data_IF_348583070273
#
_entry.id   IF_348583070273
#
_cell.length_a   1.000
_cell.length_b   1.000
_cell.length_c   1.000
_cell.angle_alpha   90.00
_cell.angle_beta   90.00
_cell.angle_gamma   90.00
#
_symmetry.space_group_name_H-M   'P 1'
#
loop_
_entity.id
_entity.type
_entity.pdbx_description
1 polymer ?
#
# COMPACT_ATOMS: atom_id res chain seq x y z
N UNK A 1 19.93 -0.68 4.74
CA UNK A 1 20.41 -0.17 6.10
C UNK A 1 22.15 -0.41 6.42
N UNK A 2 22.99 0.38 5.98
CA UNK A 2 24.20 0.24 5.85
C UNK A 2 25.00 0.51 7.37
N UNK A 3 25.21 -0.03 8.48
CA UNK A 3 25.92 -0.24 9.57
C UNK A 3 24.38 -0.35 10.87
N UNK A 4 23.26 -0.87 11.04
CA UNK A 4 22.39 -0.63 11.88
C UNK A 4 22.13 -2.72 11.67
N UNK A 5 22.27 -2.94 13.18
CA UNK A 5 21.64 -4.45 13.57
C UNK A 5 20.40 -4.63 14.49
N UNK A 6 19.97 -5.64 14.19
CA UNK A 6 18.83 -5.96 14.75
C UNK A 6 18.63 -7.86 15.67
N UNK A 7 17.69 -7.34 16.50
CA UNK A 7 17.81 -9.05 17.37
C UNK A 7 16.99 -10.13 16.36
N UNK A 8 15.96 -9.73 15.68
CA UNK A 8 15.27 -10.23 14.55
C UNK A 8 15.04 -9.70 13.55
N UNK A 9 15.61 -10.90 12.14
CA UNK A 9 15.58 -9.87 10.74
C UNK A 9 14.47 -10.97 10.24
N UNK A 10 13.84 -10.38 9.14
CA UNK A 10 12.75 -11.21 8.79
C UNK A 10 13.21 -11.02 6.96
N UNK A 11 13.37 -11.58 5.93
CA UNK A 11 13.71 -11.26 4.73
C UNK A 11 12.44 -11.98 3.62
N UNK A 12 11.54 -11.32 2.98
CA UNK A 12 11.36 -11.32 1.85
C UNK A 12 11.71 -11.85 0.35
N UNK A 13 12.32 -12.73 -0.09
CA UNK A 13 12.83 -12.90 -1.17
C UNK A 13 11.90 -13.40 -2.09
N UNK A 14 11.10 -12.72 -3.26
CA UNK A 14 10.21 -12.90 -3.77
C UNK A 14 11.05 -13.08 -5.65
N UNK A 15 11.61 -14.02 -6.08
CA UNK A 15 11.89 -14.22 -7.13
C UNK A 15 13.13 -14.00 -7.94
N UNK A 16 13.65 -13.90 -6.09
CA UNK A 16 14.99 -12.86 -6.27
C UNK A 16 16.42 -14.24 -6.40
N UNK A 17 16.84 -13.58 -7.36
CA UNK A 17 18.18 -14.24 -8.26
C UNK A 17 19.37 -13.63 -7.82
N UNK A 18 20.34 -14.82 -7.44
CA UNK A 18 21.82 -14.89 -6.57
C UNK A 18 22.46 -15.09 -7.70
N UNK A 19 22.35 -14.96 -8.95
CA UNK A 19 23.81 -14.78 -10.16
C UNK A 19 24.58 -13.74 -10.15
N UNK A 20 24.13 -12.45 -9.55
CA UNK A 20 25.40 -11.52 -9.99
C UNK A 20 26.41 -11.06 -8.65
N UNK A 21 27.26 -10.84 -8.31
CA UNK A 21 27.88 -10.88 -7.29
C UNK A 21 27.45 -9.36 -6.34
N UNK A 22 26.79 -8.32 -7.07
CA UNK A 22 25.88 -7.80 -6.55
C UNK A 22 24.53 -7.78 -5.66
N UNK A 23 24.16 -8.86 -6.17
CA UNK A 23 22.76 -9.50 -5.85
C UNK A 23 23.38 -10.40 -4.37
N UNK A 24 24.52 -11.22 -4.64
CA UNK A 24 25.00 -12.16 -3.34
C UNK A 24 25.36 -10.63 -2.47
N UNK A 25 26.30 -9.81 -2.35
CA UNK A 25 26.39 -8.93 -1.60
C UNK A 25 25.25 -8.55 -0.47
N UNK A 26 23.95 -8.31 -1.13
CA UNK A 26 22.78 -7.52 -0.87
C UNK A 26 21.75 -8.42 0.11
N UNK A 27 21.70 -9.76 -0.26
CA UNK A 27 21.84 -10.69 0.41
C UNK A 27 22.62 -11.09 1.40
N UNK A 28 24.17 -11.06 1.60
CA UNK A 28 24.75 -11.29 2.70
C UNK A 28 25.01 -9.92 3.94
N UNK A 29 24.35 -9.29 2.93
CA UNK A 29 24.43 -7.57 3.90
C UNK A 29 23.06 -8.08 4.68
N UNK A 30 21.89 -8.32 4.25
CA UNK A 30 21.00 -8.63 5.15
C UNK A 30 20.79 -9.55 6.54
N UNK A 31 21.82 -10.70 6.00
CA UNK A 31 21.65 -12.01 6.65
C UNK A 31 22.28 -11.29 7.84
N UNK A 32 23.43 -10.37 8.00
CA UNK A 32 24.70 -10.13 8.66
C UNK A 32 23.93 -9.36 9.93
N UNK A 33 22.72 -8.77 9.64
CA UNK A 33 21.71 -7.31 10.10
C UNK A 33 21.15 -8.22 11.48
N UNK A 34 21.23 -9.91 11.43
CA UNK A 34 20.31 -10.50 12.04
C UNK A 34 21.56 -11.02 13.57
N UNK A 35 21.19 -10.34 14.96
CA UNK A 35 21.92 -10.98 15.97
C UNK A 35 21.26 -12.05 16.82
N UNK A 36 20.19 -12.39 16.34
CA UNK A 36 19.15 -13.91 17.27
C UNK A 36 18.72 -14.70 16.31
N UNK A 37 17.97 -13.97 15.53
CA UNK A 37 17.01 -14.84 14.69
C UNK A 37 16.90 -14.09 13.50
N UNK A 38 16.98 -15.12 12.24
CA UNK A 38 16.93 -14.66 10.81
C UNK A 38 15.52 -15.51 10.44
N UNK A 39 14.62 -14.94 9.87
CA UNK A 39 13.34 -15.94 9.11
C UNK A 39 13.69 -14.99 7.80
N UNK A 40 13.75 -16.32 6.34
CA UNK A 40 13.45 -16.14 5.58
C UNK A 40 12.80 -16.92 4.70
N UNK A 41 11.72 -16.02 4.11
CA UNK A 41 10.68 -16.09 3.48
C UNK A 41 11.23 -16.34 1.56
N UNK A 42 11.50 -17.11 0.93
CA UNK A 42 11.64 -17.08 -0.40
C UNK A 42 10.37 -18.07 -1.11
N UNK A 43 10.30 -17.68 -1.80
CA UNK A 43 9.70 -18.77 -2.96
C UNK A 43 10.84 -19.40 -4.27
N UNK A 44 12.17 -19.13 -4.64
CA UNK A 44 12.74 -19.15 -4.97
C UNK A 44 13.77 -20.43 -4.42
N UNK A 45 14.80 -21.44 -4.84
CA UNK A 45 15.46 -22.82 -4.70
C UNK A 45 16.50 -21.81 -4.05
N UNK A 46 17.22 -20.63 -3.48
CA UNK A 46 18.28 -19.94 -3.37
C UNK A 46 19.00 -20.17 -2.45
N UNK A 47 18.86 -20.99 -1.53
CA UNK A 47 19.52 -21.68 -0.16
C UNK A 47 18.92 -23.27 -0.34
N UNK A 48 20.27 -23.70 -0.60
CA UNK A 48 20.24 -25.32 -0.68
C UNK A 48 19.74 -25.86 0.66
N UNK A 49 18.86 -26.58 0.57
CA UNK A 49 18.31 -27.71 1.75
C UNK A 49 19.02 -28.80 2.11
N UNK A 50 19.91 -27.68 2.71
CA UNK A 50 21.46 -28.63 3.95
C UNK A 50 20.85 -28.48 5.18
N UNK A 51 21.03 -29.75 5.49
CA UNK A 51 21.51 -30.22 6.99
C UNK A 51 21.95 -29.11 7.81
N UNK A 52 21.92 -28.52 8.16
CA UNK A 52 22.85 -27.18 8.73
C UNK A 52 22.28 -27.20 10.46
N UNK A 53 23.03 -27.70 11.05
CA UNK A 53 22.84 -27.03 12.51
C UNK A 53 22.45 -25.96 12.96
N UNK A 54 21.14 -25.57 13.23
CA UNK A 54 20.32 -24.44 13.77
C UNK A 54 19.92 -23.79 12.40
N UNK A 55 19.38 -24.61 11.48
CA UNK A 55 18.40 -24.38 10.72
C UNK A 55 17.26 -25.20 10.35
N UNK A 56 16.17 -24.29 11.13
CA UNK A 56 14.51 -24.88 10.70
C UNK A 56 13.85 -24.36 9.17
N UNK A 57 14.13 -25.74 8.32
CA UNK A 57 13.39 -25.76 7.29
C UNK A 57 11.93 -25.78 7.11
N UNK A 58 11.42 -25.10 6.77
CA UNK A 58 9.74 -25.50 6.46
C UNK A 58 9.30 -25.03 4.86
N UNK A 59 8.97 -25.98 4.19
CA UNK A 59 8.57 -26.06 2.99
C UNK A 59 6.80 -25.56 2.88
N UNK A 60 6.56 -24.57 2.80
CA UNK A 60 4.78 -24.52 2.53
C UNK A 60 4.47 -24.98 1.29
N UNK A 61 3.41 -25.81 1.01
CA UNK A 61 3.23 -26.23 -0.27
C UNK A 61 1.35 -25.47 -0.40
N UNK A 62 1.19 -25.11 0.68
CA UNK A 62 -0.21 -24.74 0.89
C UNK A 62 -0.41 -23.73 -0.48
N UNK A 63 -1.45 -24.01 -1.29
CA UNK A 63 -2.03 -22.82 -2.07
C UNK A 63 -2.98 -21.93 -0.81
N UNK A 64 -2.04 -20.44 -0.88
CA UNK A 64 -2.60 -19.39 -0.75
C UNK A 64 -2.90 -19.17 -1.42
N UNK A 65 -5.02 -18.88 -0.89
CA UNK A 65 -5.96 -18.17 -1.82
C UNK A 65 -5.80 -16.24 -1.50
N UNK A 66 -5.35 -15.71 -2.85
CA UNK A 66 -5.41 -14.50 -2.69
C UNK A 66 -6.85 -13.79 -1.75
N UNK A 67 -6.25 -12.81 -1.14
CA UNK A 67 -7.29 -12.66 -0.01
C UNK A 67 -8.72 -11.86 -0.79
N UNK A 68 -9.61 -11.88 0.30
CA UNK A 68 -10.61 -11.45 -0.15
C UNK A 68 -11.04 -10.08 0.20
N UNK A 69 -9.91 -9.33 0.89
CA UNK A 69 -9.75 -8.17 0.83
C UNK A 69 -8.44 -7.39 1.23
N UNK A 70 -8.21 -6.27 0.58
CA UNK A 70 -6.81 -6.00 0.81
C UNK A 70 -6.94 -3.87 1.21
N UNK A 71 -6.33 -3.96 2.11
CA UNK A 71 -6.26 -2.11 2.45
C UNK A 71 -4.94 -1.62 1.98
N UNK A 72 -4.97 -0.68 1.33
CA UNK A 72 -3.57 0.22 0.89
C UNK A 72 -3.65 1.90 1.33
N UNK A 73 -3.13 1.84 2.40
CA UNK A 73 -2.66 3.43 2.97
C UNK A 73 -1.69 3.98 1.90
N UNK A 74 -2.46 5.03 1.64
CA UNK A 74 -2.13 5.97 0.32
C UNK A 74 -1.09 6.86 1.43
N UNK A 75 0.17 7.07 0.73
CA UNK A 75 1.32 7.88 0.67
C UNK A 75 0.96 9.25 -0.21
N UNK A 76 1.99 10.46 0.51
CA UNK A 76 2.25 11.18 -0.26
C UNK A 76 2.63 11.28 -1.83
N UNK A 77 2.62 10.01 -2.54
CA UNK A 77 3.14 9.77 -4.18
C UNK A 77 1.67 9.67 -3.98
N UNK A 78 0.88 9.02 -3.56
CA UNK A 78 -0.63 8.42 -4.20
C UNK A 78 -1.49 9.64 -4.40
N UNK A 79 -1.16 10.54 -3.76
CA UNK A 79 -2.20 12.10 -4.04
C UNK A 79 -1.52 13.22 -4.65
N UNK A 80 -2.34 13.62 -4.83
CA UNK A 80 -2.26 14.81 -5.76
C UNK A 80 -1.98 16.61 -4.71
N UNK A 81 -0.53 16.22 -4.10
CA UNK A 81 -0.75 17.09 -2.74
C UNK A 81 -1.02 18.51 -3.16
N UNK A 82 -0.39 19.44 -4.29
CA UNK A 82 -0.68 20.87 -4.86
C UNK A 82 -2.35 21.08 -4.59
N UNK A 83 -3.11 20.06 -5.14
CA UNK A 83 -4.97 20.08 -4.71
C UNK A 83 -4.89 20.60 -2.89
N UNK A 84 -4.15 19.95 -1.79
CA UNK A 84 -4.79 20.48 -0.56
C UNK A 84 -4.68 21.66 -0.21
N UNK A 85 -3.69 22.67 -0.76
CA UNK A 85 -3.64 23.89 -1.04
C UNK A 85 -4.59 24.64 -1.08
N UNK A 86 -6.11 24.34 -1.95
CA UNK A 86 -6.79 24.97 -2.24
C UNK A 86 -7.80 24.64 -0.57
N UNK A 87 -8.07 23.66 -0.06
CA UNK A 87 -8.59 22.66 0.81
C UNK A 87 -8.63 22.63 1.94
N UNK A 88 -7.46 23.23 2.33
CA UNK A 88 -7.23 23.76 3.62
C UNK A 88 -8.96 24.08 5.20
N UNK A 89 -9.53 25.10 4.84
CA UNK A 89 -10.43 25.11 5.33
C UNK A 89 -11.77 24.15 5.30
N UNK A 90 -11.65 23.02 4.52
CA UNK A 90 -12.34 21.88 4.32
C UNK A 90 -11.55 20.75 5.67
N UNK A 91 -10.38 20.67 4.83
CA UNK A 91 -9.00 19.73 6.18
C UNK A 91 -9.33 19.89 7.56
N UNK A 92 -9.30 21.31 8.36
CA UNK A 92 -9.33 21.54 9.44
C UNK A 92 -10.74 21.19 9.57
N UNK A 93 -11.79 20.84 9.29
CA UNK A 93 -13.07 20.01 9.74
C UNK A 93 -12.72 18.60 9.91
N UNK A 94 -12.20 17.89 9.51
CA UNK A 94 -11.70 16.70 9.08
C UNK A 94 -10.97 15.91 10.22
N UNK A 95 -11.60 14.56 10.15
CA UNK A 95 -10.92 14.19 11.54
C UNK A 95 -10.22 12.22 11.10
N UNK A 96 -9.53 11.91 11.57
CA UNK A 96 -8.80 10.61 10.92
C UNK A 96 -10.19 9.54 11.87
N UNK A 97 -10.48 8.60 10.98
CA UNK A 97 -11.65 8.05 10.88
C UNK A 97 -12.59 8.95 10.25
N UNK A 98 -13.08 9.71 10.14
CA UNK A 98 -13.90 9.84 8.63
C UNK A 98 -14.03 9.39 7.45
N UNK A 99 -15.30 8.78 7.29
CA UNK A 99 -15.47 8.10 6.38
C UNK A 99 -15.37 8.92 4.80
N UNK A 100 -15.05 8.37 3.74
CA UNK A 100 -14.74 9.23 2.81
C UNK A 100 -15.49 8.07 1.23
N UNK A 101 -15.98 9.02 0.66
CA UNK A 101 -16.65 8.12 -0.77
C UNK A 101 -15.85 8.51 -1.94
N UNK A 102 -16.14 7.23 -2.67
CA UNK A 102 -15.83 7.82 -3.66
C UNK A 102 -16.04 8.41 -5.32
N UNK A 103 -15.27 9.46 -5.49
CA UNK A 103 -15.47 10.08 -6.95
C UNK A 103 -14.83 9.61 -7.87
N UNK A 104 -16.05 8.58 -8.23
CA UNK A 104 -15.38 7.82 -9.83
C UNK A 104 -14.44 7.52 -9.13
N UNK A 105 -13.01 7.23 -10.16
CA UNK A 105 -11.94 6.39 -10.21
C UNK A 105 -10.33 7.92 -9.81
N UNK A 106 -10.70 9.02 -9.83
CA UNK A 106 -9.89 10.16 -9.74
C UNK A 106 -9.51 10.37 -8.29
N UNK A 107 -10.65 9.87 -7.04
CA UNK A 107 -10.59 10.79 -6.01
C UNK A 107 -11.36 10.24 -4.83
N UNK A 108 -11.67 11.11 -3.97
CA UNK A 108 -12.51 10.93 -2.41
C UNK A 108 -13.17 12.24 -2.04
N UNK A 109 -14.05 12.24 -1.99
CA UNK A 109 -15.05 13.34 -0.83
C UNK A 109 -15.27 12.71 0.38
N UNK A 110 -15.25 14.17 1.14
CA UNK A 110 -15.70 14.16 2.79
C UNK A 110 -17.54 15.13 2.27
N UNK A 111 -18.35 14.27 2.88
CA UNK A 111 -19.43 15.13 3.02
C UNK A 111 -20.07 15.41 1.70
N UNK A 112 -19.80 14.66 0.40
CA UNK A 112 -19.92 15.27 -0.88
C UNK A 112 -19.13 16.62 -1.54
N UNK A 113 -18.03 16.78 -0.68
CA UNK A 113 -17.46 17.68 -1.14
C UNK A 113 -15.72 17.11 -1.72
N UNK A 114 -15.41 17.11 -2.78
CA UNK A 114 -14.00 16.16 -3.23
C UNK A 114 -13.08 17.02 -2.24
N UNK A 115 -12.23 15.66 -1.61
CA UNK A 115 -10.89 16.51 -0.46
C UNK A 115 -9.86 15.94 -1.09
N UNK A 116 -9.90 14.14 -1.52
CA UNK A 116 -8.64 13.98 -2.10
C UNK A 116 -8.87 14.03 -3.19
N UNK A 117 -7.63 13.86 -4.55
CA UNK A 117 -7.17 13.56 -5.70
C UNK A 117 -6.00 12.80 -6.01
N UNK A 118 -6.58 11.56 -6.51
CA UNK A 118 -5.83 10.62 -6.61
C UNK A 118 -4.38 11.12 -7.70
N UNK A 119 -3.39 10.55 -7.46
CA UNK A 119 -1.95 10.43 -8.21
C UNK A 119 -2.30 9.46 -9.39
N UNK A 120 -1.62 10.05 -10.70
CA UNK A 120 -1.62 9.50 -11.65
C UNK A 120 -0.95 7.67 -11.56
N UNK A 121 -0.21 7.84 -10.64
CA UNK A 121 1.00 6.28 -10.27
C UNK A 121 -1.04 5.60 -9.08
N UNK A 122 -1.51 6.30 -8.39
CA UNK A 122 -2.33 5.47 -7.70
C UNK A 122 -3.68 4.63 -8.85
N UNK A 123 -3.95 5.91 -9.41
CA UNK A 123 -4.76 5.68 -10.53
C UNK A 123 -4.61 4.21 -11.44
N UNK A 124 -3.31 4.59 -11.95
CA UNK A 124 -2.75 2.84 -12.47
C UNK A 124 -2.63 2.10 -11.43
N UNK A 125 -2.20 2.65 -10.11
CA UNK A 125 -2.37 0.94 -9.09
C UNK A 125 -4.09 0.55 -9.10
N UNK A 126 -5.14 1.70 -8.79
CA UNK A 126 -6.51 1.02 -9.41
C UNK A 126 -6.82 -0.06 -10.33
N UNK A 127 -6.24 0.64 -11.45
CA UNK A 127 -6.64 -0.19 -12.30
C UNK A 127 -5.86 -1.26 -12.65
N UNK A 128 -4.58 -1.77 -12.02
CA UNK A 128 -3.87 -2.80 -11.85
C UNK A 128 -5.05 -4.19 -10.82
N UNK A 129 -5.39 -3.37 -9.89
CA UNK A 129 -6.27 -4.12 -8.63
C UNK A 129 -7.30 -4.57 -9.10
N UNK A 130 -8.44 -3.75 -10.19
CA UNK A 130 -9.61 -3.98 -10.99
C UNK A 130 -9.53 -4.72 -11.59
N UNK A 131 -8.26 -4.97 -12.38
CA UNK A 131 -7.29 -6.07 -13.48
C UNK A 131 -7.88 -7.45 -12.65
N UNK A 132 -7.60 -7.57 -11.57
CA UNK A 132 -7.12 -8.15 -10.71
C UNK A 132 -8.53 -8.68 -9.87
N UNK A 133 -9.48 -8.51 -9.99
CA UNK A 133 -10.77 -8.45 -9.80
C UNK A 133 -11.45 -7.54 -8.27
N UNK A 134 -10.51 -6.68 -7.99
CA UNK A 134 -10.39 -6.12 -6.57
C UNK A 134 -11.13 -4.58 -7.23
N UNK A 135 -11.98 -4.47 -6.19
CA UNK A 135 -12.99 -3.14 -6.02
C UNK A 135 -13.00 -2.60 -5.03
N UNK A 136 -12.35 -1.08 -5.17
CA UNK A 136 -13.05 -0.42 -3.97
C UNK A 136 -14.24 -0.10 -3.46
N UNK A 137 -13.87 -1.00 -2.28
CA UNK A 137 -14.92 -0.55 -0.89
C UNK A 137 -15.83 0.16 -0.07
N UNK A 138 -14.72 0.88 0.31
CA UNK A 138 -14.31 1.59 1.61
C UNK A 138 -13.23 2.49 1.40
N UNK A 139 -13.35 3.69 2.56
CA UNK A 139 -12.09 4.78 2.14
C UNK A 139 -12.52 5.17 3.84
N UNK A 140 -11.33 6.18 4.40
CA UNK A 140 -11.25 6.66 5.45
C UNK A 140 -10.23 7.31 5.33
N UNK A 141 -10.10 8.77 6.22
CA UNK A 141 -9.07 9.56 6.41
C UNK A 141 -7.87 8.53 7.92
N UNK A 142 -6.90 8.23 6.90
CA UNK A 142 -5.93 7.43 7.98
C UNK A 142 -5.32 8.56 8.79
N UNK A 143 -4.22 9.60 7.99
CA UNK A 143 -3.53 10.51 8.43
C UNK A 143 -3.80 11.96 8.10
N UNK A 144 -3.46 12.36 9.08
CA UNK A 144 -3.69 14.20 8.62
C UNK A 144 -2.59 14.79 9.18
N UNK A 145 -1.65 15.00 8.21
CA UNK A 145 -0.05 15.42 8.52
C UNK A 145 0.40 16.79 7.91
N UNK A 146 1.11 17.91 8.24
CA UNK A 146 1.42 18.56 7.38
C UNK A 146 2.75 18.41 6.96
N UNK A 147 2.65 19.09 5.78
CA UNK A 147 3.55 18.87 4.44
C UNK A 147 3.70 20.32 3.88
N UNK A 148 4.92 20.24 3.07
CA UNK A 148 6.23 21.61 3.11
C UNK A 148 6.34 21.24 1.63
N UNK A 149 6.09 21.98 0.46
CA UNK A 149 6.72 22.36 -0.82
C UNK A 149 8.24 22.61 -0.52
N UNK A 150 9.00 21.89 -1.50
CA UNK A 150 10.52 21.99 -1.56
C UNK A 150 10.75 23.63 -1.84
N UNK A 151 11.49 24.41 -1.12
CA UNK A 151 11.52 26.13 -1.94
C UNK A 151 10.22 27.02 -1.09
N UNK A 152 8.69 26.55 -0.76
CA UNK A 152 7.99 27.79 -0.23
C UNK A 152 8.35 27.34 1.60
N UNK A 153 8.07 28.39 2.44
CA UNK A 153 8.01 28.31 3.73
C UNK A 153 7.03 27.81 4.66
N UNK A 154 5.72 28.09 3.93
CA UNK A 154 4.69 27.57 4.36
C UNK A 154 4.23 26.41 4.21
N UNK A 155 3.77 25.85 4.98
CA UNK A 155 3.24 24.03 5.77
C UNK A 155 1.92 24.31 5.27
N UNK A 156 0.94 22.98 4.53
CA UNK A 156 0.06 22.73 4.49
C UNK A 156 -0.73 21.65 4.91
N UNK A 157 -1.98 21.29 5.68
CA UNK A 157 -2.47 19.75 5.95
C UNK A 157 -2.54 19.21 4.87
N UNK A 158 -2.00 17.81 4.81
CA UNK A 158 -2.51 17.02 3.58
C UNK A 158 -3.02 15.83 4.23
N UNK A 159 -4.15 15.19 3.33
CA UNK A 159 -4.89 13.67 3.78
C UNK A 159 -4.03 12.63 3.33
N UNK A 160 -4.24 11.70 4.34
CA UNK A 160 -3.52 10.29 3.42
C UNK A 160 -4.75 9.54 4.04
N UNK A 161 -5.63 9.31 3.45
CA UNK A 161 -6.38 8.26 3.28
C UNK A 161 -6.35 6.79 3.49
N UNK A 162 -6.50 5.77 4.22
CA UNK A 162 -6.78 4.40 3.68
C UNK A 162 -8.17 3.71 2.46
N UNK A 163 -7.63 3.29 1.74
CA UNK A 163 -8.88 2.77 0.60
C UNK A 163 -8.61 1.21 0.82
N UNK A 164 -10.19 0.66 1.18
CA UNK A 164 -10.35 -0.85 1.51
C UNK A 164 -10.58 -0.90 0.02
N UNK A 165 -10.35 -2.41 -0.61
CA UNK A 165 -10.94 -3.13 -1.83
C UNK A 165 -11.19 -4.61 -1.49
N UNK A 166 -12.34 -4.59 -2.23
CA UNK A 166 -13.23 -5.83 -2.00
C UNK A 166 -12.63 -7.34 -3.51
N UNK A 167 -12.50 -8.31 -3.00
CA UNK A 167 -13.50 -9.14 -4.39
C UNK A 167 -14.96 -9.44 -5.03
N UNK A 168 -15.19 -8.45 -5.90
CA UNK A 168 -16.42 -8.91 -5.80
C UNK A 168 -17.19 -10.30 -6.34
N UNK A 169 -17.14 -10.96 -5.22
CA UNK A 169 -17.10 -12.46 -5.43
C UNK A 169 -17.45 -13.64 -4.30
N UNK A 170 -18.21 -13.06 -3.17
CA UNK A 170 -19.06 -13.92 -2.19
C UNK A 170 -18.42 -12.36 -0.50
N UNK A 171 -19.16 -11.76 -0.78
CA UNK A 171 -20.09 -11.02 0.79
C UNK A 171 -21.30 -10.46 0.49
N UNK A 172 -22.73 -11.40 0.91
CA UNK A 172 -23.81 -10.91 0.67
C UNK A 172 -23.88 -9.08 1.45
N UNK A 173 -24.44 -8.38 0.40
CA UNK A 173 -25.15 -7.40 0.90
C UNK A 173 -24.61 -6.15 1.44
N UNK A 174 -23.73 -5.32 0.59
CA UNK A 174 -24.89 -3.72 0.42
C UNK A 174 -24.52 -3.22 -0.97
N UNK A 175 -25.76 -2.46 -1.72
CA UNK A 175 -25.26 -1.74 -2.53
C UNK A 175 -24.71 -0.90 -2.19
N UNK A 176 -24.18 -0.11 -2.92
CA UNK A 176 -24.85 1.16 -4.09
C UNK A 176 -23.99 1.56 -5.52
N UNK A 177 -24.16 0.82 -6.80
CA UNK A 177 -23.57 1.45 -8.23
C UNK A 177 -24.26 2.45 -7.91
N UNK A 178 -23.78 4.08 -8.22
CA UNK A 178 -24.57 4.91 -8.48
C UNK A 178 -23.60 5.37 -10.24
N UNK A 179 -24.41 4.70 -10.94
CA UNK A 179 -23.91 5.47 -12.73
C UNK A 179 -24.65 6.46 -13.09
N UNK A 180 -24.22 7.23 -13.54
CA UNK A 180 -24.84 8.63 -13.93
C UNK A 180 -24.79 9.20 -15.50
N UNK A 181 -25.34 8.04 -16.10
CA UNK A 181 -25.28 8.19 -17.67
C UNK A 181 -25.37 9.72 -18.26
N UNK A 182 -25.77 10.82 -17.48
CA UNK A 182 -25.79 11.93 -18.41
C UNK A 182 -24.47 12.88 -18.65
N UNK A 183 -23.79 12.19 -19.85
CA UNK A 183 -22.59 13.08 -19.90
C UNK A 183 -23.07 12.62 -21.68
N UNK A 184 -23.93 11.68 -22.78
CA UNK A 184 -23.98 11.30 -23.83
C UNK A 184 -25.58 12.21 -24.05
N UNK A 185 -25.60 13.48 -24.41
CA UNK A 185 -26.24 14.43 -25.31
C UNK A 185 -25.13 15.24 -25.86
#
# INVERSE_FOLDING_TARGET
TKGKEFDHVFLLLEDYEVKKEESKRVLYVAITRAKQNLTIHTNAPLLREEATDGVDWELCTARHEAPEEISITLTHKDVYLSYFKSQQELIKQVQSGDPLSLVGTEGLAWQGHVLVRFSKHFIEQIEKLEKQGYYPIEAEVNFIVLWKEEGETKEYRIILPELGFGKTGRIGETKTIIYNPKRNL
#
